data_IF_566498898305
#
_entry.id   IF_566498898305
#
_cell.length_a   1.000
_cell.length_b   1.000
_cell.length_c   1.000
_cell.angle_alpha   90.00
_cell.angle_beta   90.00
_cell.angle_gamma   90.00
#
_symmetry.space_group_name_H-M   'P 1'
#
loop_
_entity.id
_entity.type
_entity.pdbx_description
1 polymer ?
#
# COMPACT_ATOMS: atom_id res chain seq x y z
N UNK A 1 25.98 19.50 23.66
CA UNK A 1 24.14 19.44 23.66
C UNK A 1 23.97 18.29 23.34
N UNK A 2 23.01 17.75 23.54
CA UNK A 2 22.43 16.01 23.75
C UNK A 2 21.38 16.23 22.14
N UNK A 3 21.90 15.41 21.54
CA UNK A 3 20.77 15.27 20.37
C UNK A 3 19.22 15.01 21.23
N UNK A 4 18.46 15.28 20.27
CA UNK A 4 16.91 15.31 20.81
C UNK A 4 16.85 13.82 20.35
N UNK A 5 15.34 13.15 21.70
CA UNK A 5 15.24 11.95 21.42
C UNK A 5 14.56 11.22 19.99
N UNK A 6 14.56 10.39 19.33
CA UNK A 6 14.01 10.38 17.99
C UNK A 6 12.87 10.16 17.63
N UNK A 7 11.84 10.42 18.84
CA UNK A 7 10.33 10.61 18.50
C UNK A 7 9.95 12.13 18.75
N UNK A 8 10.74 13.05 19.10
CA UNK A 8 11.20 14.85 18.60
C UNK A 8 11.20 14.64 17.21
N UNK A 9 12.25 14.25 17.05
CA UNK A 9 13.05 14.65 15.44
C UNK A 9 11.65 13.88 14.21
N UNK A 10 11.47 12.60 14.69
CA UNK A 10 9.78 12.61 13.72
C UNK A 10 8.93 12.75 13.44
N UNK A 11 8.74 13.91 14.15
CA UNK A 11 7.72 14.97 14.33
C UNK A 11 7.47 15.68 13.25
N UNK A 12 8.58 16.30 13.17
CA UNK A 12 8.66 16.99 11.72
C UNK A 12 9.70 16.87 10.14
N UNK A 13 9.66 15.49 10.35
CA UNK A 13 9.74 14.22 9.54
C UNK A 13 8.68 14.43 8.54
N UNK A 14 9.16 14.52 7.42
CA UNK A 14 8.47 14.25 6.15
C UNK A 14 7.92 12.94 5.81
N UNK A 15 6.54 12.04 5.33
CA UNK A 15 6.90 10.85 5.01
C UNK A 15 7.81 10.22 4.61
N UNK A 16 8.41 11.31 3.44
CA UNK A 16 9.88 10.52 2.31
C UNK A 16 11.00 10.22 2.87
N UNK A 17 10.67 10.96 4.41
CA UNK A 17 12.10 11.19 5.40
C UNK A 17 11.75 10.13 6.49
N UNK A 18 10.65 9.48 6.82
CA UNK A 18 10.77 8.44 7.87
C UNK A 18 10.49 6.97 6.79
N UNK A 19 10.40 7.12 5.55
CA UNK A 19 10.56 6.38 4.30
C UNK A 19 11.92 5.50 4.35
N UNK A 20 12.89 7.22 4.38
CA UNK A 20 14.36 6.87 4.19
C UNK A 20 14.71 6.19 5.22
N UNK A 21 14.39 6.62 6.43
CA UNK A 21 15.00 6.24 8.03
C UNK A 21 14.36 4.69 7.98
N UNK A 22 13.11 4.20 7.30
CA UNK A 22 12.76 2.89 7.29
C UNK A 22 13.86 1.99 6.14
N UNK A 23 13.85 2.75 5.44
CA UNK A 23 14.17 1.82 4.19
C UNK A 23 16.42 1.57 4.84
N UNK A 24 16.79 2.57 5.69
CA UNK A 24 18.01 2.15 6.23
C UNK A 24 18.33 1.61 6.75
N UNK A 25 17.21 1.09 7.97
CA UNK A 25 17.24 0.46 9.07
C UNK A 25 16.96 -1.37 8.22
N UNK A 26 16.27 -1.31 7.69
CA UNK A 26 16.00 -2.60 7.08
C UNK A 26 17.59 -3.33 5.88
N UNK A 27 18.53 -2.42 5.46
CA UNK A 27 18.89 -2.60 4.38
C UNK A 27 20.60 -2.60 5.27
N UNK A 28 20.97 -1.85 5.71
CA UNK A 28 22.26 -1.56 6.66
C UNK A 28 22.30 -1.99 8.24
N UNK A 29 21.18 -2.16 8.97
CA UNK A 29 21.25 -2.59 10.56
C UNK A 29 21.29 -3.71 10.82
N UNK A 30 22.91 -4.33 10.36
CA UNK A 30 23.03 -6.15 10.82
C UNK A 30 22.42 -6.27 12.63
N UNK A 31 22.42 -5.51 13.45
CA UNK A 31 21.25 -5.24 14.58
C UNK A 31 19.88 -6.48 14.80
N UNK A 32 19.24 -6.00 13.70
CA UNK A 32 17.83 -6.45 13.29
C UNK A 32 17.97 -7.49 12.51
N UNK A 33 19.22 -8.21 11.63
CA UNK A 33 19.30 -9.82 11.16
C UNK A 33 19.11 -11.06 12.20
N UNK A 34 18.52 -11.71 11.93
CA UNK A 34 18.10 -12.85 13.08
C UNK A 34 19.20 -13.89 12.06
N UNK A 35 18.91 -13.72 10.98
CA UNK A 35 19.48 -15.24 9.68
C UNK A 35 19.03 -14.23 8.28
N UNK A 36 19.79 -15.04 7.41
CA UNK A 36 19.24 -14.72 6.26
C UNK A 36 18.33 -14.85 5.73
N UNK A 37 17.20 -13.50 5.08
CA UNK A 37 15.87 -13.33 5.05
C UNK A 37 15.08 -13.22 6.31
N UNK A 38 15.29 -13.27 7.23
CA UNK A 38 14.84 -12.97 8.62
C UNK A 38 15.00 -11.78 9.42
N UNK A 39 14.26 -10.47 9.67
CA UNK A 39 14.44 -9.87 9.98
C UNK A 39 13.40 -9.25 11.37
N UNK A 40 14.11 -8.87 12.60
CA UNK A 40 13.32 -8.93 13.60
C UNK A 40 12.60 -7.52 13.28
N UNK A 41 12.64 -6.32 12.53
CA UNK A 41 11.36 -5.74 11.86
C UNK A 41 10.17 -6.53 11.38
N UNK A 42 10.47 -7.61 10.60
CA UNK A 42 9.38 -8.44 10.39
C UNK A 42 8.05 -8.08 10.85
N UNK A 43 8.07 -8.56 12.59
CA UNK A 43 6.74 -8.28 13.05
C UNK A 43 6.30 -6.47 13.52
N UNK A 44 6.91 -5.92 12.84
CA UNK A 44 5.98 -4.56 12.62
C UNK A 44 5.05 -4.98 11.41
N UNK A 45 5.37 -5.43 10.65
CA UNK A 45 4.40 -5.34 9.39
C UNK A 45 3.37 -6.46 9.54
N UNK A 46 3.44 -7.47 10.91
CA UNK A 46 2.10 -8.58 10.82
C UNK A 46 1.19 -7.69 11.07
N UNK A 47 0.90 -6.20 12.03
CA UNK A 47 -0.09 -5.59 12.51
C UNK A 47 -1.00 -5.47 11.07
N UNK A 48 -0.30 -5.06 10.13
CA UNK A 48 -0.16 -4.44 8.31
C UNK A 48 -1.10 -5.91 7.76
N UNK A 49 -1.24 -6.61 8.05
CA UNK A 49 -1.81 -7.93 7.59
C UNK A 49 -0.24 -8.65 6.57
N UNK A 50 0.44 -8.18 6.76
CA UNK A 50 1.84 -8.21 5.68
C UNK A 50 2.79 -9.11 6.41
N UNK A 51 3.99 -10.07 5.56
CA UNK A 51 5.00 -10.87 6.21
C UNK A 51 6.04 -10.64 6.20
N UNK A 52 6.42 -8.83 5.85
CA UNK A 52 7.74 -8.93 5.88
C UNK A 52 8.01 -7.43 6.28
N UNK A 53 8.98 -6.70 6.68
CA UNK A 53 9.18 -5.84 6.89
C UNK A 53 9.83 -4.97 5.33
N UNK A 54 10.07 -5.83 4.49
CA UNK A 54 10.59 -5.24 3.07
C UNK A 54 9.11 -5.00 2.10
N UNK A 55 7.86 -5.61 2.63
CA UNK A 55 6.84 -5.68 2.18
C UNK A 55 5.90 -4.31 2.52
N UNK A 56 5.93 -4.17 4.00
CA UNK A 56 5.41 -3.20 4.37
C UNK A 56 6.46 -1.58 3.84
N UNK A 57 7.89 -1.74 3.99
CA UNK A 57 8.54 -0.21 2.96
C UNK A 57 8.11 -0.04 1.93
N UNK A 58 7.74 -1.19 0.98
CA UNK A 58 7.70 -1.23 -0.50
C UNK A 58 6.04 -0.41 -0.28
N UNK A 59 5.40 -1.16 0.31
CA UNK A 59 3.74 -0.84 0.44
C UNK A 59 4.03 1.03 0.67
N UNK A 60 4.35 1.39 1.98
CA UNK A 60 4.54 2.69 2.07
C UNK A 60 5.08 3.47 1.01
N UNK A 61 5.74 3.39 0.14
CA UNK A 61 6.78 3.71 -1.38
C UNK A 61 5.02 3.94 -1.83
N UNK A 62 4.46 2.81 -2.41
CA UNK A 62 3.50 3.11 -2.83
C UNK A 62 2.62 3.96 -2.57
N UNK A 63 1.94 4.27 -1.37
CA UNK A 63 0.96 5.51 -0.72
C UNK A 63 1.80 6.58 -0.87
N UNK A 64 3.24 6.63 -0.79
CA UNK A 64 3.89 7.62 -0.56
C UNK A 64 3.81 8.38 -2.02
N UNK A 65 4.06 7.56 -3.27
CA UNK A 65 3.81 7.54 -4.35
C UNK A 65 2.27 8.26 -4.80
N UNK A 66 0.83 7.55 -4.37
CA UNK A 66 -0.63 7.34 -4.87
C UNK A 66 -0.81 8.78 -4.10
N UNK A 67 -0.47 9.31 -2.76
CA UNK A 67 -0.66 10.52 -1.77
C UNK A 67 -0.37 11.59 -3.22
N UNK A 68 1.34 11.38 -3.51
CA UNK A 68 1.84 12.60 -3.95
C UNK A 68 1.12 13.02 -5.62
N UNK A 69 0.85 11.89 -5.87
CA UNK A 69 -0.19 12.01 -7.25
C UNK A 69 -1.41 12.70 -6.76
N UNK A 70 -2.13 12.05 -5.93
CA UNK A 70 -3.36 13.04 -5.84
C UNK A 70 -3.42 14.63 -5.71
N UNK A 71 -2.06 14.59 -4.43
CA UNK A 71 -1.85 16.03 -4.04
C UNK A 71 -1.28 16.86 -5.32
N UNK A 72 -0.91 16.46 -6.35
CA UNK A 72 -0.74 17.30 -7.15
C UNK A 72 -1.71 17.37 -8.38
N UNK A 73 -3.07 16.67 -7.73
CA UNK A 73 -4.33 16.64 -9.25
C UNK A 73 -3.49 15.65 -10.27
N UNK A 74 -2.60 14.93 -10.19
CA UNK A 74 -2.14 14.25 -10.94
C UNK A 74 -3.12 13.03 -11.70
N UNK A 75 -2.73 12.31 -13.22
CA UNK A 75 -4.37 11.38 -13.37
C UNK A 75 -3.79 9.82 -12.70
N UNK A 76 -4.52 9.30 -12.32
CA UNK A 76 -4.44 8.00 -12.40
C UNK A 76 -4.88 6.80 -13.48
N UNK A 77 -5.65 7.62 -14.29
CA UNK A 77 -6.17 6.15 -15.06
C UNK A 77 -4.95 6.63 -16.07
N UNK A 78 -4.98 4.93 -16.28
CA UNK A 78 -4.21 4.24 -17.17
C UNK A 78 -2.72 4.28 -16.86
N UNK A 79 -2.47 4.67 -15.82
CA UNK A 79 -0.89 5.10 -15.12
C UNK A 79 -0.59 3.74 -14.58
N UNK A 80 0.89 3.75 -15.08
CA UNK A 80 2.06 2.33 -14.19
C UNK A 80 2.41 3.54 -12.87
N UNK A 81 2.10 2.53 -11.96
CA UNK A 81 2.36 2.58 -10.69
C UNK A 81 3.65 2.01 -9.96
N UNK A 82 4.17 1.79 -8.91
CA UNK A 82 4.77 0.35 -8.37
C UNK A 82 4.43 -0.27 -8.00
N UNK A 83 4.24 -1.63 -8.07
CA UNK A 83 3.71 -2.73 -7.77
C UNK A 83 3.69 -3.07 -6.13
N UNK A 84 2.49 -3.03 -5.35
CA UNK A 84 2.83 -3.39 -3.88
C UNK A 84 3.62 -4.36 -3.73
N UNK A 85 3.76 -4.87 -2.38
CA UNK A 85 4.28 -6.20 -2.16
C UNK A 85 3.30 -6.82 -0.97
N UNK A 86 3.43 -8.44 -1.22
CA UNK A 86 3.17 -9.08 0.26
C UNK A 86 1.13 -9.51 -0.21
N UNK A 87 1.06 -9.22 -0.99
CA UNK A 87 -0.29 -8.55 -1.34
C UNK A 87 -1.11 -10.38 -1.61
N UNK A 88 0.38 -11.53 -2.42
CA UNK A 88 -0.32 -13.01 -2.39
C UNK A 88 -0.85 -13.85 -1.41
N UNK A 89 -1.84 -14.10 -1.61
CA UNK A 89 -2.55 -14.76 -0.95
C UNK A 89 -3.17 -14.27 0.23
N UNK A 90 -3.63 -13.12 -0.44
CA UNK A 90 -4.72 -12.15 0.93
C UNK A 90 -5.84 -11.25 -0.35
N UNK A 91 -6.25 -12.14 -1.33
CA UNK A 91 -7.23 -11.69 -2.15
C UNK A 91 -7.63 -13.34 -3.22
N UNK A 92 -8.54 -13.33 -3.44
CA UNK A 92 -9.03 -14.74 -4.72
C UNK A 92 -8.76 -14.37 -6.23
N UNK A 93 -9.29 -12.83 -6.59
CA UNK A 93 -9.05 -12.67 -7.73
C UNK A 93 -8.11 -11.77 -7.73
N UNK A 94 -7.38 -12.58 -8.83
CA UNK A 94 -5.95 -11.59 -9.11
C UNK A 94 -6.29 -10.19 -10.24
N UNK A 95 -5.86 -9.17 -9.72
CA UNK A 95 -5.70 -7.92 -10.50
C UNK A 95 -5.23 -8.36 -11.91
N UNK A 96 -6.06 -7.28 -13.26
CA UNK A 96 -6.08 -7.02 -14.21
C UNK A 96 -4.05 -6.93 -14.90
N UNK A 97 -4.05 -6.04 -13.83
CA UNK A 97 -2.60 -5.25 -14.04
C UNK A 97 -2.00 -5.27 -12.63
N UNK A 98 -1.18 -5.45 -12.26
CA UNK A 98 -0.52 -5.30 -10.81
C UNK A 98 0.28 -4.33 -10.55
N UNK A 99 0.56 -3.64 -11.79
CA UNK A 99 0.72 -2.28 -11.39
C UNK A 99 0.07 -1.03 -11.98
N UNK A 100 -1.27 -1.31 -11.96
CA UNK A 100 -2.06 -0.08 -11.85
C UNK A 100 -2.77 0.13 -10.39
N UNK A 101 -3.81 1.13 -10.05
CA UNK A 101 -4.56 1.60 -9.02
C UNK A 101 -5.46 0.78 -8.25
N UNK A 102 -6.14 -0.38 -8.87
CA UNK A 102 -6.92 -1.39 -8.35
C UNK A 102 -5.76 -1.83 -7.80
N UNK A 103 -4.59 -2.27 -7.89
CA UNK A 103 -3.58 -3.10 -6.34
C UNK A 103 -3.44 -1.89 -5.60
N UNK A 104 -3.40 -0.89 -5.59
CA UNK A 104 -2.95 0.12 -4.63
C UNK A 104 -4.27 0.16 -3.75
N UNK A 105 -6.07 0.20 -3.92
CA UNK A 105 -6.55 0.14 -3.45
C UNK A 105 -7.29 -0.89 -2.93
N UNK A 106 -6.72 -1.93 -3.38
CA UNK A 106 -6.18 -3.59 -2.90
C UNK A 106 -5.35 -3.49 -1.75
N UNK A 107 -4.14 -2.65 -1.83
CA UNK A 107 -3.26 -2.85 -1.00
C UNK A 107 -3.56 -2.43 0.55
N UNK A 108 -4.29 -0.83 0.37
CA UNK A 108 -4.78 -0.27 1.27
C UNK A 108 -6.29 -1.08 2.25
N UNK A 109 -6.48 -1.93 1.35
CA UNK A 109 -7.97 -2.31 1.53
C UNK A 109 -7.70 -3.22 2.80
N UNK A 110 -6.36 -4.45 2.60
CA UNK A 110 -5.43 -5.21 3.50
C UNK A 110 -5.24 -4.83 4.30
N UNK A 111 -4.58 -3.37 4.41
CA UNK A 111 -4.02 -2.79 5.52
C UNK A 111 -4.78 -2.39 6.60
N UNK A 112 -6.22 -1.56 5.81
CA UNK A 112 -7.38 -1.07 6.55
C UNK A 112 -8.03 -2.39 7.54
N UNK A 113 -8.12 -3.58 6.76
CA UNK A 113 -9.16 -4.35 7.47
C UNK A 113 -8.22 -5.23 8.74
N UNK A 114 -6.52 -5.43 8.16
CA UNK A 114 -5.67 -5.76 9.58
C UNK A 114 -6.01 -5.12 10.19
N UNK A 115 -5.83 -3.50 11.03
CA UNK A 115 -6.08 -2.54 11.75
C UNK A 115 -7.40 -2.41 12.36
N UNK A 116 -8.54 -2.70 11.65
CA UNK A 116 -9.78 -2.36 12.04
C UNK A 116 -10.28 -1.30 11.65
N UNK A 117 -10.05 -0.66 10.61
CA UNK A 117 -9.88 0.90 9.78
C UNK A 117 -11.52 0.46 8.59
N UNK A 118 -11.99 1.30 9.18
CA UNK A 118 -13.66 1.34 7.86
C UNK A 118 -12.70 2.28 6.81
N UNK A 119 -13.12 1.95 5.58
CA UNK A 119 -12.02 2.65 4.99
C UNK A 119 -13.09 3.38 3.29
N UNK A 120 -14.14 2.84 3.55
CA UNK A 120 -15.40 2.91 2.05
C UNK A 120 -14.81 3.16 0.87
N UNK A 121 -13.91 2.10 0.72
CA UNK A 121 -13.36 1.88 -0.65
C UNK A 121 -14.27 1.29 -1.44
N UNK A 122 -14.68 -0.24 -1.25
CA UNK A 122 -15.34 -0.46 -1.75
C UNK A 122 -16.56 0.12 -2.41
N UNK A 123 -17.75 0.55 -1.71
CA UNK A 123 -18.88 1.62 -1.98
C UNK A 123 -18.81 3.03 -2.81
N UNK A 124 -17.56 3.42 -2.29
CA UNK A 124 -17.06 4.31 -3.52
C UNK A 124 -16.74 4.17 -4.59
N UNK A 125 -15.96 2.62 -4.64
CA UNK A 125 -15.59 2.37 -6.30
C UNK A 125 -17.09 2.03 -6.80
N UNK A 126 -17.83 1.46 -5.99
CA UNK A 126 -19.18 0.80 -7.00
C UNK A 126 -20.37 2.11 -7.51
N UNK A 127 -20.51 3.04 -6.77
CA UNK A 127 -20.77 4.25 -6.91
C UNK A 127 -20.24 5.07 -8.14
N UNK A 128 -18.85 4.89 -7.84
CA UNK A 128 -17.95 5.51 -9.34
C UNK A 128 -18.61 4.86 -10.67
N UNK A 129 -18.49 2.99 -10.40
CA UNK A 129 -18.55 2.47 -11.87
C UNK A 129 -20.17 2.35 -12.00
N UNK A 130 -20.80 2.97 -11.35
CA UNK A 130 -22.32 3.29 -11.56
C UNK A 130 -22.58 4.41 -12.26
N UNK A 131 -22.23 5.78 -11.68
CA UNK A 131 -22.66 6.90 -11.97
C UNK A 131 -21.51 7.54 -13.02
N UNK A 132 -20.47 6.93 -13.51
CA UNK A 132 -19.24 7.24 -14.76
C UNK A 132 -19.39 6.51 -15.21
N UNK A 133 -20.11 6.11 -16.11
CA UNK A 133 -20.05 4.76 -17.61
C UNK A 133 -19.15 5.03 -17.99
N UNK A 134 -17.94 6.03 -18.45
CA UNK A 134 -16.52 6.04 -18.87
C UNK A 134 -15.34 4.89 -17.68
N UNK A 135 -15.53 5.35 -16.84
CA UNK A 135 -14.95 4.50 -15.68
C UNK A 135 -15.75 3.22 -15.80
N UNK A 136 -16.73 2.86 -16.00
CA UNK A 136 -16.91 1.50 -16.02
C UNK A 136 -17.01 0.44 -17.04
N UNK A 137 -16.91 1.13 -18.45
CA UNK A 137 -16.23 0.39 -19.55
C UNK A 137 -14.72 0.72 -19.50
N UNK A 138 -13.73 1.11 -18.75
CA UNK A 138 -12.23 1.31 -19.11
C UNK A 138 -11.84 0.79 -17.43
N UNK A 139 -12.30 -0.80 -16.95
CA UNK A 139 -11.97 -1.05 -15.79
C UNK A 139 -10.73 -1.24 -15.71
N UNK A 140 -10.50 -2.07 -16.80
CA UNK A 140 -9.42 -2.48 -17.07
C UNK A 140 -8.60 -2.18 -17.21
N UNK A 141 -8.04 -1.13 -17.46
CA UNK A 141 -7.36 0.12 -17.67
C UNK A 141 -6.68 0.90 -16.36
N UNK A 142 -7.73 0.54 -15.58
CA UNK A 142 -7.17 0.71 -14.03
C UNK A 142 -6.68 -0.55 -13.07
N UNK A 143 -6.76 -1.90 -13.89
CA UNK A 143 -6.41 -2.96 -13.41
C UNK A 143 -7.57 -3.85 -12.77
N UNK A 144 -8.64 -3.15 -12.68
CA UNK A 144 -9.43 -3.95 -12.01
C UNK A 144 -10.08 -5.39 -12.55
N UNK A 145 -10.24 -6.09 -12.13
CA UNK A 145 -11.03 -7.85 -12.96
C UNK A 145 -12.61 -7.19 -12.92
N UNK A 146 -13.49 -7.99 -13.98
CA UNK A 146 -14.53 -7.47 -14.20
C UNK A 146 -15.57 -7.98 -12.95
N UNK A 147 -15.07 -8.91 -12.11
CA UNK A 147 -15.77 -9.68 -10.60
C UNK A 147 -15.07 -9.10 -9.72
N UNK A 148 -14.14 -7.97 -9.36
CA UNK A 148 -13.28 -7.93 -8.65
C UNK A 148 -14.46 -7.76 -6.99
N UNK A 149 -15.88 -7.07 -6.83
CA UNK A 149 -16.76 -7.11 -6.03
C UNK A 149 -16.66 -8.56 -5.76
N UNK A 150 -16.47 -9.89 -6.04
CA UNK A 150 -16.96 -11.34 -5.76
C UNK A 150 -15.62 -11.47 -4.85
N UNK A 151 -14.63 -10.93 -4.82
CA UNK A 151 -13.65 -11.29 -3.71
C UNK A 151 -13.78 -11.35 -2.27
N UNK A 152 -13.32 -12.07 -1.60
CA UNK A 152 -14.07 -11.31 0.23
C UNK A 152 -13.22 -10.38 0.66
N UNK A 153 -11.97 -10.05 0.26
CA UNK A 153 -11.66 -8.50 0.75
C UNK A 153 -12.49 -7.31 0.57
N UNK A 154 -13.24 -7.41 -0.56
CA UNK A 154 -14.09 -6.17 -0.94
C UNK A 154 -15.24 -6.48 -0.10
N UNK A 155 -15.64 -7.58 0.35
CA UNK A 155 -17.48 -8.05 1.01
C UNK A 155 -16.71 -7.53 2.75
#
# INVERSE_FOLDING_TARGET
RRAPPFWVISEIFTLEQLLSVCKSLNEKCPAFMISPGKNKLDDVAKPFGLNGFGSLITNLSCILELRNLCAHHNRLWNRNLQNPAGLKNKHTIRPSHPNRLYSHLLMLRICCKAQGIPDGIAPFMTNMFATVPIFARDMANMGFPQNWQADHIWT
#
